data_IF_694726217631
#
_entry.id   IF_694726217631
#
_cell.length_a   1.000
_cell.length_b   1.000
_cell.length_c   1.000
_cell.angle_alpha   90.00
_cell.angle_beta   90.00
_cell.angle_gamma   90.00
#
_symmetry.space_group_name_H-M   'P 1'
#
loop_
_entity.id
_entity.type
_entity.pdbx_description
1 polymer ?
#
# COMPACT_ATOMS: atom_id res chain seq x y z
N UNK A 1 10.89 -16.01 13.86
CA UNK A 1 9.92 -15.26 12.37
C UNK A 1 10.78 -14.20 12.48
N UNK A 2 11.54 -14.15 11.55
CA UNK A 2 12.28 -12.12 11.29
C UNK A 2 11.67 -11.63 10.93
N UNK A 3 10.71 -10.99 11.98
CA UNK A 3 9.97 -9.50 12.07
C UNK A 3 11.49 -8.69 10.95
N UNK A 4 11.45 -8.09 9.05
CA UNK A 4 11.84 -8.04 8.42
C UNK A 4 11.23 -6.47 8.01
N UNK A 5 11.29 -5.58 8.36
CA UNK A 5 9.96 -4.46 8.12
C UNK A 5 10.60 -4.01 6.98
N UNK A 6 9.77 -3.77 5.43
CA UNK A 6 10.40 -3.19 4.58
C UNK A 6 10.09 -2.08 4.35
N UNK A 7 9.51 -1.22 5.38
CA UNK A 7 9.93 0.28 5.31
C UNK A 7 11.30 0.49 5.60
N UNK A 8 12.43 -0.40 5.93
CA UNK A 8 13.43 -0.13 6.71
C UNK A 8 14.22 -0.37 5.69
N UNK A 9 14.11 -1.28 4.16
CA UNK A 9 15.00 -1.48 3.55
C UNK A 9 14.52 -0.94 2.27
N UNK A 10 13.58 -0.37 2.02
CA UNK A 10 12.74 0.49 0.68
C UNK A 10 13.83 1.37 0.37
N UNK A 11 14.20 2.11 1.63
CA UNK A 11 14.89 3.82 1.29
C UNK A 11 16.61 3.53 0.89
N UNK A 12 17.15 2.11 0.94
CA UNK A 12 18.66 1.52 0.25
C UNK A 12 18.41 0.43 -0.79
N UNK A 13 17.20 0.40 -1.00
CA UNK A 13 17.35 -0.52 -2.36
C UNK A 13 16.39 -0.11 -3.44
N UNK A 14 15.51 0.88 -3.27
CA UNK A 14 14.37 1.76 -4.66
C UNK A 14 15.05 3.17 -4.66
N UNK A 15 14.98 2.77 -5.67
CA UNK A 15 15.44 4.30 -6.38
C UNK A 15 14.31 5.45 -6.25
N UNK A 16 13.41 4.87 -6.10
CA UNK A 16 12.18 5.73 -5.62
C UNK A 16 12.06 6.30 -4.58
N UNK A 17 12.58 6.28 -3.43
CA UNK A 17 12.29 6.53 -2.31
C UNK A 17 11.42 7.42 -1.79
N UNK A 18 10.36 7.24 -2.06
CA UNK A 18 8.86 8.38 -2.07
C UNK A 18 8.70 7.78 -0.85
N UNK A 19 8.72 9.02 0.32
CA UNK A 19 8.16 9.14 1.24
C UNK A 19 6.69 8.72 1.58
N UNK A 20 5.85 8.78 1.05
CA UNK A 20 4.39 8.52 1.11
C UNK A 20 4.51 6.78 1.52
N UNK A 21 4.62 6.58 -0.03
CA UNK A 21 5.10 4.59 -0.33
C UNK A 21 6.08 3.95 1.30
N UNK A 22 6.88 5.10 1.80
CA UNK A 22 7.72 4.29 2.96
C UNK A 22 6.50 4.20 3.90
N UNK A 23 5.45 5.39 4.62
CA UNK A 23 4.65 5.63 5.90
C UNK A 23 3.77 4.79 5.29
N UNK A 24 3.29 4.62 4.04
CA UNK A 24 2.37 3.08 4.03
C UNK A 24 2.82 1.78 4.50
N UNK A 25 3.53 1.82 4.19
CA UNK A 25 4.53 0.39 4.50
C UNK A 25 4.58 0.45 6.02
N UNK A 26 5.00 1.24 6.63
CA UNK A 26 5.38 1.32 8.32
C UNK A 26 4.13 1.59 8.80
N UNK A 27 2.99 1.98 8.11
CA UNK A 27 1.32 1.64 8.88
C UNK A 27 0.77 0.08 8.95
N UNK A 28 1.15 -0.75 7.62
CA UNK A 28 0.22 -1.92 7.20
C UNK A 28 1.41 -3.27 7.85
N UNK A 29 2.58 -2.64 7.91
CA UNK A 29 3.46 -4.12 7.99
C UNK A 29 3.62 -4.77 8.96
N UNK A 30 3.32 -4.16 10.22
CA UNK A 30 2.65 -4.71 11.26
C UNK A 30 1.45 -5.72 11.47
N UNK A 31 0.56 -5.78 10.48
CA UNK A 31 -0.70 -6.22 10.30
C UNK A 31 -0.43 -7.88 10.49
N UNK A 32 -1.63 -8.23 10.72
CA UNK A 32 -1.53 -9.81 10.03
C UNK A 32 -2.43 -10.22 8.27
N UNK A 33 -2.22 -11.11 8.00
CA UNK A 33 -2.62 -11.35 6.60
C UNK A 33 -4.09 -10.89 6.41
N UNK A 34 -5.24 -11.39 7.19
CA UNK A 34 -6.66 -11.09 7.71
C UNK A 34 -7.06 -9.65 8.08
N UNK A 35 -6.20 -8.80 8.69
CA UNK A 35 -6.09 -7.45 9.23
C UNK A 35 -5.65 -6.60 7.55
N UNK A 36 -4.65 -7.19 6.89
CA UNK A 36 -4.60 -6.89 5.70
C UNK A 36 -5.69 -7.07 4.43
N UNK A 37 -5.89 -8.03 4.53
CA UNK A 37 -7.23 -8.11 3.58
C UNK A 37 -8.52 -7.27 3.99
N UNK A 38 -8.52 -7.16 5.52
CA UNK A 38 -9.31 -5.74 5.76
C UNK A 38 -9.27 -4.08 5.32
N UNK A 39 -7.98 -4.37 5.63
CA UNK A 39 -7.12 -3.12 5.26
C UNK A 39 -7.30 -2.76 4.12
N UNK A 40 -7.18 -3.55 2.82
CA UNK A 40 -7.40 -3.46 1.36
C UNK A 40 -8.85 -3.01 0.65
N UNK A 41 -9.75 -3.82 1.71
CA UNK A 41 -11.21 -3.70 1.02
C UNK A 41 -11.59 -2.22 1.54
N UNK A 42 -11.27 -1.83 2.75
CA UNK A 42 -11.61 -0.33 3.11
C UNK A 42 -10.84 0.56 2.02
N UNK A 43 -9.46 0.51 1.21
CA UNK A 43 -8.79 1.44 0.84
C UNK A 43 -8.93 1.36 -0.40
N UNK A 44 -9.92 0.28 -1.09
CA UNK A 44 -10.55 0.03 -2.24
C UNK A 44 -11.30 1.10 -2.03
N UNK A 45 -12.79 0.77 -1.09
CA UNK A 45 -14.04 1.35 -0.89
C UNK A 45 -13.26 3.15 -1.35
N UNK A 46 -13.02 3.53 -0.55
CA UNK A 46 -12.26 5.04 -0.77
C UNK A 46 -11.84 5.47 -2.05
N UNK A 47 -10.66 4.38 -2.92
CA UNK A 47 -10.13 4.86 -3.82
C UNK A 47 -10.94 4.64 -5.07
N UNK A 48 -12.38 3.54 -5.03
CA UNK A 48 -13.36 3.80 -6.22
C UNK A 48 -13.79 4.88 -5.77
N UNK A 49 -14.02 5.80 -4.41
CA UNK A 49 -15.08 7.01 -4.53
C UNK A 49 -14.17 7.85 -5.28
N UNK A 50 -13.04 8.20 -4.80
CA UNK A 50 -11.44 8.80 -5.42
C UNK A 50 -12.02 8.73 -7.55
N UNK A 51 -11.91 7.27 -7.85
CA UNK A 51 -11.91 7.60 -9.09
C UNK A 51 -12.89 7.70 -9.52
N UNK A 52 -14.21 7.20 -9.16
CA UNK A 52 -15.77 7.56 -9.80
C UNK A 52 -16.42 9.03 -10.07
N UNK A 53 -15.50 9.87 -8.73
CA UNK A 53 -15.85 11.17 -8.84
C UNK A 53 -15.52 12.32 -9.95
N UNK A 54 -16.77 12.89 -10.38
CA UNK A 54 -16.51 13.94 -11.91
C UNK A 54 -15.08 14.94 -12.02
N UNK A 55 -14.88 15.58 -10.81
CA UNK A 55 -13.85 15.83 -10.59
C UNK A 55 -12.24 14.84 -11.25
N UNK A 56 -12.10 13.97 -10.68
CA UNK A 56 -11.13 13.39 -11.28
C UNK A 56 -10.87 12.70 -12.40
N UNK A 57 -11.80 12.78 -12.95
CA UNK A 57 -12.49 12.53 -14.49
C UNK A 57 -10.79 12.72 -15.17
N UNK A 58 -10.52 11.55 -15.90
CA UNK A 58 -9.15 11.72 -16.66
C UNK A 58 -8.23 12.31 -16.48
N UNK A 59 -8.10 11.84 -15.20
CA UNK A 59 -6.78 12.30 -14.30
C UNK A 59 -6.11 10.74 -13.92
N UNK A 60 -4.93 10.54 -14.04
CA UNK A 60 -3.91 9.25 -13.30
C UNK A 60 -4.43 8.90 -12.13
N UNK A 61 -4.75 7.18 -11.92
CA UNK A 61 -5.36 6.95 -11.04
C UNK A 61 -4.47 7.12 -10.09
N UNK A 62 -2.89 6.68 -10.52
CA UNK A 62 -1.90 7.31 -9.40
C UNK A 62 -1.78 8.51 -8.34
N UNK A 63 -2.74 9.50 -9.11
CA UNK A 63 -3.13 10.46 -8.16
C UNK A 63 -3.91 10.43 -7.20
N UNK A 64 -4.43 9.30 -7.06
CA UNK A 64 -5.41 8.65 -5.69
C UNK A 64 -4.44 8.59 -4.56
N UNK A 65 -4.98 9.51 -3.34
CA UNK A 65 -4.61 9.65 -1.80
C UNK A 65 -4.10 8.07 -1.18
N UNK A 66 -5.08 7.05 -1.88
CA UNK A 66 -5.03 5.84 -1.63
C UNK A 66 -4.18 4.80 -2.22
N UNK A 67 -3.38 5.73 -3.18
CA UNK A 67 -2.45 4.71 -4.53
C UNK A 67 -1.40 4.13 -3.58
N UNK A 68 -0.55 4.92 -2.91
CA UNK A 68 0.65 4.16 -1.57
C UNK A 68 -0.14 3.09 -1.06
N UNK A 69 -1.14 3.16 -0.34
CA UNK A 69 -1.53 2.16 0.45
C UNK A 69 -2.12 1.38 -0.32
N UNK A 70 -2.32 1.12 -1.41
CA UNK A 70 -2.48 -0.10 -2.18
C UNK A 70 -1.45 -0.75 -2.36
N UNK A 71 -0.37 -0.24 -3.07
CA UNK A 71 0.83 -0.72 -3.47
C UNK A 71 1.58 -1.62 -1.89
N UNK A 72 1.23 -1.08 -0.97
CA UNK A 72 1.84 -1.45 0.27
C UNK A 72 1.34 -2.18 0.75
N UNK A 73 0.42 -2.47 0.99
CA UNK A 73 -0.51 -3.64 1.52
C UNK A 73 -0.68 -5.10 0.48
N UNK A 74 -0.53 -4.58 -0.59
CA UNK A 74 -0.96 -5.77 -1.80
C UNK A 74 0.70 -6.63 -2.26
N UNK A 75 1.32 -5.48 -1.97
CA UNK A 75 3.24 -5.86 -1.51
C UNK A 75 3.59 -6.80 -0.34
N UNK A 76 2.86 -6.18 0.68
CA UNK A 76 3.05 -7.17 2.25
C UNK A 76 1.83 -8.49 1.96
N UNK A 77 0.58 -8.38 1.49
CA UNK A 77 0.36 -9.44 1.17
C UNK A 77 0.79 -10.91 0.07
N UNK A 78 1.54 -10.40 -1.13
CA UNK A 78 2.50 -10.99 -1.56
C UNK A 78 2.76 -11.61 -0.65
N UNK A 79 4.20 -10.84 -0.36
CA UNK A 79 5.36 -11.46 0.56
C UNK A 79 5.10 -12.36 1.32
N UNK A 80 3.84 -12.46 2.38
CA UNK A 80 3.16 -12.89 3.32
C UNK A 80 2.52 -14.25 2.76
N UNK A 81 2.42 -14.39 1.88
CA UNK A 81 1.53 -15.29 1.05
C UNK A 81 2.44 -16.47 0.95
N UNK A 82 3.59 -16.10 -0.14
CA UNK A 82 3.69 -16.54 -0.91
C UNK A 82 5.90 -17.05 -0.46
N UNK A 83 6.66 -15.89 0.53
CA UNK A 83 7.77 -15.79 0.64
C UNK A 83 7.83 -15.93 1.99
N UNK A 84 7.02 -16.10 3.13
CA UNK A 84 7.07 -16.40 3.94
C UNK A 84 6.73 -17.77 4.67
#
# INVERSE_FOLDING_TARGET
MSWDPVSRKLPDVSPLRDPALVAAFERYEHLTVGELDAAWERVNADFRVWVDAPENAGRPFQEAPQYPDRIAIDSLLERRTWWE
#
